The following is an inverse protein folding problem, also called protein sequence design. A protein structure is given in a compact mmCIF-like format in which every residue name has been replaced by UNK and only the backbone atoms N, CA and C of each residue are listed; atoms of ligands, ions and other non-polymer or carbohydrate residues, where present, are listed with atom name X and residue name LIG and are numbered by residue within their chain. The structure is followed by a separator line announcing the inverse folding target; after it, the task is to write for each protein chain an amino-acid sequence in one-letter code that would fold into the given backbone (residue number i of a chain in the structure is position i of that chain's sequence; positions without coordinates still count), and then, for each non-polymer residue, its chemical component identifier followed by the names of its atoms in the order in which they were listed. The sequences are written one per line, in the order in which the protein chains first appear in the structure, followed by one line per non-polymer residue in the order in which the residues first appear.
data_IF_747334890785
#
_entry.id   IF_747334890785
#
_cell.length_a   1.000
_cell.length_b   1.000
_cell.length_c   1.000
_cell.angle_alpha   90.00
_cell.angle_beta   90.00
_cell.angle_gamma   90.00
#
_symmetry.space_group_name_H-M   'P 1'
#
loop_
_entity.id
_entity.type
_entity.pdbx_description
1 polymer ?
#
# COMPACT_ATOMS: atom_id res chain seq x y z
N UNK A 1 -15.89 56.59 -23.03
CA UNK A 1 -15.93 55.11 -23.32
C UNK A 1 -15.20 54.57 -22.50
N UNK A 2 -14.43 54.82 -21.65
CA UNK A 2 -13.35 54.06 -21.21
C UNK A 2 -13.38 53.98 -19.73
N UNK A 3 -14.82 54.82 -18.84
CA UNK A 3 -15.18 54.73 -17.66
C UNK A 3 -16.08 53.66 -17.36
N UNK A 4 -16.50 52.51 -17.86
CA UNK A 4 -17.43 51.54 -17.63
C UNK A 4 -17.36 50.24 -17.41
N UNK A 5 -16.36 49.74 -18.05
CA UNK A 5 -15.53 48.49 -18.44
C UNK A 5 -15.27 47.76 -16.86
N UNK A 6 -14.97 48.98 -15.84
CA UNK A 6 -14.18 48.11 -14.52
C UNK A 6 -15.48 48.00 -13.29
N UNK A 7 -17.19 47.73 -13.44
CA UNK A 7 -18.37 47.54 -12.58
C UNK A 7 -18.37 45.96 -12.76
N UNK A 8 -18.50 45.16 -13.51
CA UNK A 8 -18.76 44.07 -13.94
C UNK A 8 -18.10 42.98 -13.31
N UNK A 9 -17.09 42.80 -12.02
CA UNK A 9 -16.04 42.25 -11.66
C UNK A 9 -16.64 42.15 -9.69
N UNK A 10 -17.75 42.93 -9.65
CA UNK A 10 -17.51 42.40 -7.97
C UNK A 10 -19.20 41.02 -7.56
N UNK A 11 -19.07 40.81 -8.95
CA UNK A 11 -19.60 39.26 -8.37
C UNK A 11 -19.07 38.45 -7.37
N UNK A 12 -19.14 38.42 -6.46
CA UNK A 12 -18.63 37.83 -5.22
C UNK A 12 -18.79 36.19 -5.36
N UNK A 13 -17.58 35.54 -5.34
CA UNK A 13 -17.16 33.79 -5.52
C UNK A 13 -18.05 33.28 -3.92
N UNK A 14 -19.32 32.74 -4.55
CA UNK A 14 -20.01 32.30 -2.84
C UNK A 14 -18.81 31.88 -2.15
N UNK A 15 -18.48 32.24 -0.95
CA UNK A 15 -17.10 31.77 0.10
C UNK A 15 -17.53 30.13 0.01
N UNK A 16 -16.71 29.47 -0.30
CA UNK A 16 -16.60 27.51 0.33
C UNK A 16 -16.71 27.11 1.13
N UNK A 17 -17.16 28.38 2.31
CA UNK A 17 -17.05 28.40 3.78
C UNK A 17 -18.72 27.59 4.05
N UNK A 18 -19.68 28.06 3.35
CA UNK A 18 -21.29 27.75 3.59
C UNK A 18 -21.46 26.51 3.08
N UNK A 19 -20.92 25.63 1.89
CA UNK A 19 -21.32 24.28 1.40
C UNK A 19 -20.63 23.35 2.34
N UNK A 20 -19.78 23.60 2.82
CA UNK A 20 -19.07 22.67 3.93
C UNK A 20 -19.70 22.44 5.76
N UNK A 21 -20.76 22.84 5.78
CA UNK A 21 -21.16 22.85 7.51
C UNK A 21 -22.34 21.53 7.81
N UNK A 22 -23.03 21.29 6.66
CA UNK A 22 -24.17 19.73 6.70
C UNK A 22 -22.93 18.45 6.32
N UNK A 23 -22.05 18.69 5.94
CA UNK A 23 -20.95 17.64 5.23
C UNK A 23 -20.20 17.07 7.03
N UNK A 24 -19.90 18.18 7.54
CA UNK A 24 -18.92 17.75 8.87
C UNK A 24 -19.29 17.55 10.29
N UNK A 25 -20.82 17.20 10.21
CA UNK A 25 -21.35 16.36 11.26
C UNK A 25 -22.13 15.92 10.93
N UNK A 26 -21.72 14.86 9.94
CA UNK A 26 -21.75 13.41 9.73
C UNK A 26 -21.07 12.70 10.89
N UNK A 27 -20.97 11.92 12.30
CA UNK A 27 -19.93 11.78 12.80
C UNK A 27 -19.53 10.79 12.08
N UNK A 28 -17.45 11.14 12.15
CA UNK A 28 -16.97 10.42 11.40
C UNK A 28 -17.18 8.53 12.20
N UNK A 29 -17.70 8.17 12.99
CA UNK A 29 -18.13 7.04 13.35
C UNK A 29 -19.63 6.57 12.36
N UNK A 30 -20.36 6.98 11.94
CA UNK A 30 -21.31 6.76 11.20
C UNK A 30 -20.43 6.70 9.20
N UNK A 31 -19.86 7.46 9.36
CA UNK A 31 -19.27 7.09 7.87
C UNK A 31 -18.27 5.62 7.94
N UNK A 32 -17.58 5.84 8.54
CA UNK A 32 -16.96 4.37 8.93
C UNK A 32 -18.15 3.12 9.30
N UNK A 33 -18.92 2.85 9.88
CA UNK A 33 -19.73 2.31 9.90
C UNK A 33 -20.43 1.82 8.32
N UNK A 34 -20.84 3.11 7.66
CA UNK A 34 -21.08 2.45 6.29
C UNK A 34 -20.28 2.05 5.52
N UNK A 35 -18.85 2.72 5.57
CA UNK A 35 -17.68 2.06 4.63
C UNK A 35 -17.82 0.30 5.22
N UNK A 36 -17.51 0.44 6.32
CA UNK A 36 -17.76 -1.22 6.95
C UNK A 36 -18.81 -2.01 6.20
N UNK A 37 -20.00 -1.41 5.96
CA UNK A 37 -20.91 -2.43 6.12
C UNK A 37 -20.54 -2.59 4.32
N UNK A 38 -20.40 -1.19 3.58
CA UNK A 38 -20.42 -1.54 2.14
C UNK A 38 -19.19 -2.55 1.97
N UNK A 39 -18.04 -3.05 2.87
CA UNK A 39 -17.28 -4.03 2.31
C UNK A 39 -17.26 -5.28 2.78
N UNK A 40 -18.19 -5.44 3.76
CA UNK A 40 -18.96 -6.68 4.20
C UNK A 40 -19.87 -7.38 2.84
N UNK A 41 -20.86 -6.17 2.27
CA UNK A 41 -21.42 -6.26 1.11
C UNK A 41 -20.82 -6.63 0.03
N UNK A 42 -20.08 -5.90 -0.17
CA UNK A 42 -19.09 -6.21 -1.76
C UNK A 42 -18.23 -7.34 -1.37
N UNK A 43 -17.22 -7.79 -0.40
CA UNK A 43 -16.89 -9.02 -0.17
C UNK A 43 -17.15 -10.17 -0.34
N UNK A 44 -18.89 -10.49 0.27
CA UNK A 44 -20.00 -11.01 0.48
C UNK A 44 -20.34 -11.43 -1.45
N UNK A 45 -20.81 -10.21 -1.82
CA UNK A 45 -20.78 -10.25 -3.30
C UNK A 45 -19.84 -11.00 -4.11
N UNK A 46 -18.74 -10.31 -4.06
CA UNK A 46 -17.28 -11.02 -4.71
C UNK A 46 -17.20 -12.30 -4.85
N UNK A 47 -17.81 -13.22 -3.68
CA UNK A 47 -17.89 -14.52 -3.25
C UNK A 47 -18.64 -15.32 -4.21
N UNK A 48 -19.51 -15.08 -4.85
CA UNK A 48 -20.64 -15.61 -5.86
C UNK A 48 -20.31 -15.12 -7.43
N UNK A 49 -19.61 -13.85 -7.67
CA UNK A 49 -18.84 -13.23 -9.07
C UNK A 49 -17.63 -14.34 -9.19
N UNK A 50 -18.03 -15.00 -10.45
CA UNK A 50 -16.67 -15.63 -11.21
C UNK A 50 -17.34 -16.67 -12.35
N UNK A 51 -16.44 -17.50 -12.82
CA UNK A 51 -16.38 -18.53 -13.89
C UNK A 51 -17.39 -19.31 -13.70
N UNK A 52 -17.50 -20.14 -12.61
CA UNK A 52 -18.02 -20.83 -11.83
C UNK A 52 -19.50 -20.59 -11.14
N UNK A 53 -20.90 -20.87 -11.86
CA UNK A 53 -21.78 -20.38 -11.18
C UNK A 53 -22.24 -21.67 -9.33
N UNK A 54 -21.89 -20.93 -8.34
CA UNK A 54 -21.55 -21.60 -7.10
C UNK A 54 -23.05 -20.90 -6.59
N UNK A 55 -23.53 -21.91 -5.95
CA UNK A 55 -25.15 -21.57 -5.76
C UNK A 55 -24.70 -21.50 -3.97
N UNK A 56 -25.70 -20.87 -3.23
CA UNK A 56 -25.08 -20.89 -1.64
C UNK A 56 -25.37 -21.70 -1.02
N UNK A 57 -26.46 -22.49 -1.79
CA UNK A 57 -27.10 -23.83 -1.68
C UNK A 57 -25.83 -25.13 -1.66
N UNK A 58 -24.84 -24.90 -2.44
CA UNK A 58 -24.22 -26.06 -2.69
C UNK A 58 -22.61 -25.60 -1.64
N UNK A 59 -22.49 -24.45 -1.35
CA UNK A 59 -21.96 -24.12 -0.47
C UNK A 59 -22.17 -24.96 1.09
N UNK A 60 -23.46 -24.98 1.07
CA UNK A 60 -23.54 -25.21 2.46
C UNK A 60 -24.08 -26.91 2.52
N UNK A 61 -23.52 -27.64 1.63
CA UNK A 61 -23.31 -29.19 1.45
C UNK A 61 -22.33 -29.30 1.85
N UNK A 62 -21.17 -28.70 1.39
CA UNK A 62 -19.99 -29.44 1.77
C UNK A 62 -19.16 -30.47 1.23
N UNK A 63 -19.82 -30.84 -0.35
CA UNK A 63 -19.20 -31.69 -0.86
C UNK A 63 -18.14 -31.88 -1.52
N UNK A 64 -16.80 -32.25 -0.79
CA UNK A 64 -15.70 -31.73 -1.45
C UNK A 64 -15.62 -32.69 -2.51
N UNK A 65 -16.42 -33.26 -3.14
CA UNK A 65 -16.43 -33.64 -4.56
C UNK A 65 -16.65 -33.24 -5.56
N UNK A 66 -17.62 -32.01 -5.85
CA UNK A 66 -17.82 -31.33 -6.44
C UNK A 66 -16.61 -30.28 -7.03
N UNK A 67 -16.24 -29.99 -8.25
CA UNK A 67 -15.29 -29.02 -8.59
C UNK A 67 -15.66 -27.64 -8.78
N UNK A 68 -16.56 -27.24 -8.37
CA UNK A 68 -17.09 -25.91 -8.16
C UNK A 68 -17.04 -25.82 -6.54
N UNK A 69 -17.30 -26.44 -5.72
CA UNK A 69 -16.64 -26.45 -4.04
C UNK A 69 -15.52 -26.30 -3.89
N UNK A 70 -14.41 -27.17 -4.89
CA UNK A 70 -13.16 -26.91 -4.73
C UNK A 70 -12.94 -25.33 -5.13
N UNK A 71 -13.47 -24.71 -6.56
CA UNK A 71 -12.66 -23.90 -6.40
C UNK A 71 -13.16 -22.51 -6.05
N UNK A 72 -14.35 -22.59 -5.08
CA UNK A 72 -14.74 -21.44 -4.06
C UNK A 72 -14.01 -21.54 -3.10
N UNK A 73 -13.36 -23.21 -2.36
CA UNK A 73 -12.42 -23.04 -1.23
C UNK A 73 -10.84 -22.65 -1.80
N UNK A 74 -10.63 -23.12 -2.33
CA UNK A 74 -9.09 -22.98 -3.27
C UNK A 74 -8.52 -22.10 -3.64
N UNK A 75 -9.10 -20.92 -4.28
CA UNK A 75 -9.33 -19.79 -4.99
C UNK A 75 -9.61 -18.57 -4.29
N UNK A 76 -11.59 -18.82 -4.77
CA UNK A 76 -12.64 -17.54 -3.97
C UNK A 76 -12.43 -16.96 -2.78
N UNK A 77 -11.92 -17.83 -1.60
CA UNK A 77 -12.04 -17.52 -0.15
C UNK A 77 -10.69 -16.89 -0.25
N UNK A 78 -9.49 -17.83 -0.77
CA UNK A 78 -7.73 -17.03 -0.44
C UNK A 78 -7.98 -15.78 -1.13
N UNK A 79 -8.12 -15.86 -2.32
CA UNK A 79 -7.78 -14.58 -2.72
C UNK A 79 -8.66 -13.15 -2.35
N UNK A 80 -10.02 -13.30 -1.91
CA UNK A 80 -10.60 -12.45 -0.77
C UNK A 80 -9.68 -11.82 0.39
N UNK A 81 -9.44 -12.99 1.09
CA UNK A 81 -8.48 -12.89 2.33
C UNK A 81 -7.06 -12.39 1.76
N UNK A 82 -6.79 -12.63 0.97
CA UNK A 82 -5.49 -11.35 0.15
C UNK A 82 -5.97 -10.39 -0.14
N UNK A 83 -6.70 -9.94 -0.61
CA UNK A 83 -7.15 -8.61 -1.28
C UNK A 83 -7.42 -7.62 0.26
N UNK A 84 -7.98 -8.41 1.66
CA UNK A 84 -8.51 -7.48 2.63
C UNK A 84 -7.11 -7.32 3.02
N UNK A 85 -6.06 -8.31 3.20
CA UNK A 85 -4.95 -7.98 4.09
C UNK A 85 -4.05 -7.50 3.57
N UNK A 86 -3.62 -7.42 2.25
CA UNK A 86 -2.81 -6.94 1.37
C UNK A 86 -3.52 -5.29 1.57
N UNK A 87 -4.97 -5.18 0.89
CA UNK A 87 -5.70 -3.43 1.44
C UNK A 87 -5.20 -3.09 2.22
N UNK A 88 -5.40 -3.30 3.93
CA UNK A 88 -5.59 -3.10 5.08
C UNK A 88 -3.89 -2.88 5.23
N UNK A 89 -3.31 -4.04 4.95
CA UNK A 89 -1.82 -3.68 5.12
C UNK A 89 -0.87 -2.24 4.79
N UNK A 90 -1.21 -2.39 3.00
CA UNK A 90 -0.92 -1.12 2.33
C UNK A 90 -1.07 0.08 2.99
N UNK A 91 -2.62 0.23 3.34
CA UNK A 91 -3.01 1.53 3.97
C UNK A 91 -2.74 1.83 4.98
N UNK A 92 -2.17 1.02 5.96
CA UNK A 92 -1.38 1.36 7.23
C UNK A 92 0.00 1.71 7.21
N UNK A 93 0.90 0.32 6.44
CA UNK A 93 2.23 1.09 6.23
C UNK A 93 1.97 2.44 5.29
N UNK A 94 1.03 2.75 4.67
CA UNK A 94 1.42 4.52 4.12
C UNK A 94 0.94 4.94 5.07
N UNK A 95 -0.21 5.06 5.99
CA UNK A 95 0.13 5.89 6.89
C UNK A 95 1.07 6.25 7.99
N UNK A 96 1.87 4.99 8.49
CA UNK A 96 3.02 4.87 9.45
C UNK A 96 4.04 5.76 8.22
N UNK A 97 4.36 5.32 7.10
CA UNK A 97 5.24 6.09 6.53
C UNK A 97 5.40 7.95 6.32
N UNK A 98 4.17 7.95 6.19
CA UNK A 98 3.17 9.38 5.80
C UNK A 98 3.48 10.16 7.39
N UNK A 99 3.26 9.55 8.70
CA UNK A 99 3.64 9.86 10.18
C UNK A 99 4.83 10.04 10.01
N UNK A 100 5.80 9.11 10.12
CA UNK A 100 7.11 9.24 10.32
C UNK A 100 7.95 9.86 9.05
N UNK A 101 7.71 9.96 7.80
CA UNK A 101 8.76 10.92 7.41
C UNK A 101 7.49 12.73 7.27
N UNK A 102 6.59 13.08 7.78
CA UNK A 102 5.85 13.96 7.94
C UNK A 102 5.56 14.54 6.67
N UNK A 103 5.05 13.87 6.14
CA UNK A 103 4.86 14.44 4.60
C UNK A 103 3.89 13.06 3.90
N UNK A 104 2.48 13.80 3.66
CA UNK A 104 1.16 13.19 2.99
C UNK A 104 1.60 12.37 1.72
N UNK A 105 2.25 12.75 1.16
CA UNK A 105 2.56 12.42 -0.49
C UNK A 105 3.82 11.49 -0.74
N UNK A 106 3.83 10.76 0.58
CA UNK A 106 4.85 9.99 0.39
C UNK A 106 4.31 8.56 1.12
N UNK A 107 4.72 7.72 0.48
CA UNK A 107 4.09 6.15 0.47
C UNK A 107 5.27 4.97 -0.02
N UNK A 108 5.16 3.78 0.72
CA UNK A 108 6.14 2.65 0.17
C UNK A 108 6.13 2.33 -1.78
N UNK A 109 5.20 2.79 -2.21
CA UNK A 109 5.30 2.95 -3.74
C UNK A 109 5.40 3.83 -4.53
N UNK A 110 5.54 5.12 -4.07
CA UNK A 110 5.91 6.17 -3.93
C UNK A 110 7.70 6.31 -3.67
N UNK A 111 8.09 5.72 -2.84
CA UNK A 111 9.74 5.12 -2.33
C UNK A 111 10.83 4.45 -3.64
N UNK A 112 10.39 3.94 -4.40
CA UNK A 112 10.69 3.35 -5.03
C UNK A 112 10.70 1.89 -5.26
N UNK A 113 10.04 0.95 -3.55
CA UNK A 113 10.14 -0.14 -2.87
C UNK A 113 9.66 -0.99 -3.93
N UNK A 114 8.26 -0.64 -5.09
CA UNK A 114 7.84 -1.51 -5.75
C UNK A 114 9.17 -1.69 -7.74
N UNK A 115 9.97 -1.00 -7.76
CA UNK A 115 10.88 -0.77 -8.70
C UNK A 115 12.31 -1.76 -8.22
N UNK A 116 12.33 -1.39 -6.87
CA UNK A 116 13.65 -2.42 -6.11
C UNK A 116 13.25 -3.66 -5.81
N UNK A 117 11.98 -4.22 -5.40
CA UNK A 117 11.30 -5.39 -5.40
C UNK A 117 11.25 -6.52 -6.80
N UNK A 118 11.06 -5.37 -7.88
CA UNK A 118 11.25 -6.35 -8.83
C UNK A 118 12.93 -6.48 -9.98
N UNK A 119 13.48 -5.17 -9.47
CA UNK A 119 14.88 -5.72 -9.75
C UNK A 119 15.38 -6.84 -8.58
N UNK A 120 15.42 -7.22 -7.31
CA UNK A 120 15.45 -8.14 -6.61
C UNK A 120 14.50 -9.79 -7.44
N UNK A 121 13.79 -9.45 -7.95
CA UNK A 121 12.91 -10.70 -8.79
C UNK A 121 13.84 -11.08 -10.10
N UNK A 122 14.50 -10.27 -10.39
CA UNK A 122 15.21 -9.81 -11.87
C UNK A 122 16.50 -10.66 -11.17
N UNK A 123 17.26 -10.28 -10.58
CA UNK A 123 18.45 -10.78 -9.84
C UNK A 123 18.61 -12.46 -8.99
N UNK A 124 16.80 -12.19 -8.51
CA UNK A 124 17.23 -13.76 -7.99
C UNK A 124 16.77 -14.58 -9.25
N UNK A 125 16.11 -14.50 -9.96
CA UNK A 125 15.59 -15.39 -10.94
C UNK A 125 17.07 -16.05 -12.09
N UNK A 126 17.76 -14.62 -12.21
CA UNK A 126 19.55 -14.72 -13.06
C UNK A 126 19.95 -15.45 -12.50
N UNK A 127 20.33 -15.43 -11.06
CA UNK A 127 21.36 -16.00 -10.31
C UNK A 127 20.88 -17.63 -9.33
N UNK A 128 19.50 -17.58 -8.85
CA UNK A 128 18.81 -18.72 -8.45
C UNK A 128 17.84 -18.85 -8.85
N UNK A 129 17.86 -18.87 -10.18
CA UNK A 129 17.00 -19.59 -11.32
C UNK A 129 16.20 -21.25 -10.89
N UNK A 130 17.12 -21.79 -10.41
CA UNK A 130 16.62 -23.02 -10.01
C UNK A 130 16.35 -23.01 -8.05
N UNK A 131 15.73 -22.27 -7.67
CA UNK A 131 16.06 -22.11 -6.27
C UNK A 131 14.50 -22.00 -5.97
N UNK A 132 13.96 -22.37 -4.91
CA UNK A 132 13.03 -22.19 -4.06
C UNK A 132 12.09 -21.20 -4.20
N UNK A 133 10.92 -20.90 -4.46
CA UNK A 133 9.88 -19.64 -4.62
C UNK A 133 10.24 -19.04 -2.99
N UNK A 134 10.20 -19.63 -2.18
CA UNK A 134 10.49 -18.89 -0.85
C UNK A 134 12.09 -17.71 -1.28
N UNK A 135 13.02 -18.89 -1.34
CA UNK A 135 14.33 -17.94 -1.66
C UNK A 135 13.96 -16.52 -2.76
N UNK A 136 13.85 -17.01 -3.70
CA UNK A 136 13.81 -15.66 -4.72
C UNK A 136 12.73 -14.39 -3.88
N UNK A 137 11.21 -15.27 -3.38
CA UNK A 137 10.58 -14.17 -2.67
C UNK A 137 11.24 -13.55 -1.19
N UNK A 138 12.23 -13.97 -0.96
CA UNK A 138 12.94 -13.61 0.25
C UNK A 138 14.20 -12.30 -0.30
N UNK A 139 14.73 -12.72 -1.38
CA UNK A 139 15.77 -11.72 -2.19
C UNK A 139 15.19 -10.45 -2.91
N UNK A 140 13.78 -10.56 -3.13
CA UNK A 140 12.77 -9.96 -3.62
C UNK A 140 12.44 -8.77 -2.51
N UNK A 141 11.92 -9.19 -1.39
CA UNK A 141 12.00 -8.61 -0.42
C UNK A 141 13.26 -7.66 0.67
N UNK A 142 14.37 -8.52 0.70
CA UNK A 142 15.74 -7.77 0.99
C UNK A 142 16.02 -6.43 -0.02
N UNK A 143 15.41 -6.79 -1.24
CA UNK A 143 16.08 -5.46 -2.00
C UNK A 143 15.11 -4.61 -2.07
N UNK A 144 13.72 -4.66 -2.09
CA UNK A 144 12.78 -3.87 -1.49
C UNK A 144 12.95 -3.16 -0.62
N UNK A 145 13.39 -4.08 0.70
CA UNK A 145 13.93 -3.03 1.87
C UNK A 145 14.58 -2.33 2.37
N UNK A 146 16.13 -2.25 1.38
CA UNK A 146 17.35 -1.66 0.56
C UNK A 146 16.82 -0.50 0.03
N UNK A 147 15.86 -0.86 -0.96
CA UNK A 147 15.76 0.23 -1.68
C UNK A 147 14.90 1.48 -1.01
N UNK A 148 13.70 1.06 -0.25
CA UNK A 148 13.02 1.52 0.62
C UNK A 148 13.87 2.44 1.74
N UNK A 149 15.17 1.95 2.08
CA UNK A 149 16.07 2.53 3.22
C UNK A 149 16.91 3.49 2.52
N UNK A 150 17.51 3.08 1.46
CA UNK A 150 17.99 3.45 0.39
C UNK A 150 17.42 5.57 0.35
N UNK A 151 16.22 4.79 -0.38
CA UNK A 151 15.21 6.14 -0.50
C UNK A 151 14.76 6.94 0.94
N UNK A 152 14.41 6.39 1.97
CA UNK A 152 14.88 7.32 3.11
C UNK A 152 15.93 8.09 3.90
N UNK A 153 17.26 7.12 3.23
CA UNK A 153 18.64 7.65 3.68
C UNK A 153 18.40 9.11 2.75
N UNK A 154 17.87 9.20 1.08
CA UNK A 154 18.26 10.24 0.45
C UNK A 154 17.66 11.56 1.16
N UNK A 155 16.05 10.65 1.32
CA UNK A 155 15.12 12.08 1.70
C UNK A 155 15.54 12.41 3.29
N UNK A 156 15.99 12.13 4.51
CA UNK A 156 16.93 12.49 5.74
C UNK A 156 18.02 13.69 5.41
N UNK A 157 18.51 13.39 4.08
CA UNK A 157 19.74 14.56 3.76
C UNK A 157 19.28 15.52 3.00
N UNK A 158 17.88 15.63 3.05
CA UNK A 158 17.45 16.80 2.27
C UNK A 158 16.93 17.90 3.66
N UNK A 159 17.41 18.87 2.76
CA UNK A 159 16.94 20.05 4.55
C UNK A 159 16.07 21.05 3.48
N UNK A 160 14.89 21.48 4.01
CA UNK A 160 14.17 22.33 3.42
C UNK A 160 13.39 22.13 2.09
N UNK A 161 12.67 21.18 2.11
CA UNK A 161 12.10 20.82 0.54
C UNK A 161 10.94 20.78 0.56
N UNK A 162 10.16 21.58 -0.35
CA UNK A 162 8.95 21.59 -0.38
C UNK A 162 8.04 20.08 0.01
N UNK A 163 7.29 20.15 -0.02
CA UNK A 163 5.98 18.95 0.74
C UNK A 163 6.03 17.77 -0.83
N UNK A 164 5.95 18.28 -1.73
CA UNK A 164 6.42 17.61 -3.33
C UNK A 164 7.42 17.19 -3.61
N UNK A 165 8.53 17.11 -3.70
CA UNK A 165 10.04 17.42 -3.79
C UNK A 165 10.57 16.08 -3.71
N UNK A 166 9.50 15.23 -2.04
CA UNK A 166 9.97 14.40 -1.43
C UNK A 166 9.62 12.88 -2.27
N UNK A 167 8.17 13.50 -2.58
CA UNK A 167 7.48 12.06 -4.05
C UNK A 167 8.27 11.97 -5.56
N UNK A 168 8.50 13.58 -5.79
CA UNK A 168 9.08 13.54 -6.72
C UNK A 168 10.87 12.65 -6.81
N UNK A 169 11.48 12.62 -5.90
CA UNK A 169 12.71 12.30 -5.55
C UNK A 169 12.36 10.55 -5.73
N UNK A 170 11.68 10.13 -4.52
CA UNK A 170 10.87 8.86 -5.12
C UNK A 170 10.56 8.34 -6.70
N UNK A 171 10.08 8.88 -7.06
CA UNK A 171 9.82 8.62 -8.61
C UNK A 171 10.99 8.50 -9.60
N UNK A 172 11.70 9.64 -9.16
CA UNK A 172 12.76 9.65 -10.11
C UNK A 172 13.56 8.22 -9.35
N UNK A 173 13.75 8.22 -8.48
CA UNK A 173 14.99 7.30 -7.86
C UNK A 173 14.09 5.75 -7.91
N UNK A 174 13.08 5.41 -7.69
CA UNK A 174 12.56 4.29 -8.42
C UNK A 174 12.18 4.11 -10.24
N UNK A 175 12.20 5.18 -10.64
CA UNK A 175 12.64 4.87 -12.45
C UNK A 175 13.87 4.81 -12.80
N UNK A 176 15.10 5.33 -11.99
CA UNK A 176 16.56 4.54 -12.09
C UNK A 176 16.61 3.10 -12.06
N UNK A 177 16.03 2.80 -10.55
CA UNK A 177 15.78 1.27 -10.51
C UNK A 177 15.19 0.35 -11.38
N UNK A 178 13.98 0.61 -11.90
CA UNK A 178 13.14 -0.05 -12.98
C UNK A 178 14.08 0.28 -14.32
N UNK A 179 14.45 1.36 -14.53
CA UNK A 179 15.55 0.79 -15.91
C UNK A 179 16.39 -0.16 -15.70
N UNK A 180 17.15 -0.32 -14.50
CA UNK A 180 18.20 -1.30 -14.19
C UNK A 180 17.46 -2.44 -14.21
N UNK A 181 16.25 -2.85 -13.43
CA UNK A 181 15.69 -3.63 -13.84
C UNK A 181 15.08 -4.49 -15.25
N UNK A 182 14.51 -3.51 -15.93
CA UNK A 182 14.43 -3.74 -17.52
C UNK A 182 15.89 -3.93 -18.55
N UNK A 183 16.62 -3.14 -17.95
CA UNK A 183 17.90 -3.40 -18.52
C UNK A 183 18.22 -4.86 -18.45
N UNK A 184 18.46 -5.30 -17.17
CA UNK A 184 18.81 -6.90 -17.22
C UNK A 184 17.43 -8.20 -17.51
N UNK A 185 16.50 -7.17 -17.46
CA UNK A 185 14.98 -8.32 -18.03
C UNK A 185 15.10 -8.30 -19.18
N UNK A 186 15.52 -7.57 -20.35
CA UNK A 186 15.99 -7.62 -21.64
C UNK A 186 17.13 -8.43 -21.97
N UNK A 187 17.94 -8.33 -21.41
CA UNK A 187 19.14 -9.07 -21.26
C UNK A 187 19.02 -10.68 -21.59
N UNK A 188 18.23 -10.79 -20.31
CA UNK A 188 17.89 -12.47 -19.98
C UNK A 188 16.33 -12.46 -20.26
N UNK A 189 15.66 -12.19 -21.66
CA UNK A 189 14.54 -12.52 -22.19
C UNK A 189 13.13 -12.82 -20.59
N UNK A 190 13.89 -11.95 -19.48
CA UNK A 190 12.54 -11.83 -18.52
C UNK A 190 11.40 -10.59 -18.55
N UNK A 191 11.50 -10.21 -19.85
CA UNK A 191 10.80 -8.56 -20.25
C UNK A 191 9.25 -8.67 -20.08
N UNK A 192 8.49 -10.38 -20.34
CA UNK A 192 7.30 -10.61 -20.13
C UNK A 192 7.07 -11.28 -18.45
N UNK A 193 8.32 -11.61 -18.10
CA UNK A 193 7.91 -12.01 -16.34
C UNK A 193 7.94 -10.82 -15.77
N UNK A 194 9.08 -9.82 -15.82
CA UNK A 194 9.24 -8.28 -15.32
C UNK A 194 7.46 -7.75 -15.45
N UNK A 195 7.32 -7.73 -16.48
CA UNK A 195 5.74 -6.69 -16.82
C UNK A 195 4.66 -7.97 -16.01
N UNK A 196 4.55 -9.19 -15.74
CA UNK A 196 3.64 -9.71 -14.79
C UNK A 196 4.04 -9.57 -13.50
N UNK A 197 4.73 -9.65 -13.56
CA UNK A 197 5.31 -8.60 -11.58
C UNK A 197 5.17 -7.33 -10.90
N UNK A 198 5.35 -6.85 -12.12
CA UNK A 198 5.17 -4.98 -11.70
C UNK A 198 3.36 -5.00 -11.63
N UNK A 199 2.61 -5.59 -12.78
CA UNK A 199 1.21 -5.56 -12.79
C UNK A 199 0.68 -6.24 -11.53
N UNK A 200 -0.27 -5.84 -10.54
CA UNK A 200 -0.42 -6.77 -9.49
C UNK A 200 -1.88 -7.46 -10.12
N UNK A 201 -1.58 -8.65 -9.37
CA UNK A 201 -2.68 -10.07 -9.73
C UNK A 201 -3.04 -10.82 -8.80
N UNK A 202 -4.28 -10.93 -8.21
CA UNK A 202 -4.49 -11.94 -7.31
C UNK A 202 -5.81 -13.37 -7.70
N UNK A 203 -4.89 -13.68 -9.08
CA UNK A 203 -5.72 -14.52 -9.68
C UNK A 203 -5.00 -16.03 -9.54
N UNK A 204 -3.56 -15.74 -9.28
CA UNK A 204 -2.40 -16.16 -8.57
C UNK A 204 -2.17 -16.80 -7.33
N UNK A 205 -3.35 -16.00 -6.54
CA UNK A 205 -3.31 -16.44 -5.42
C UNK A 205 -4.67 -17.88 -4.82
N UNK A 206 -3.51 -18.79 -4.14
CA UNK A 206 -4.18 -20.27 -4.67
C UNK A 206 -3.20 -20.66 -3.11
N UNK A 207 -4.53 -21.54 -2.47
CA UNK A 207 -3.97 -22.49 -1.32
C UNK A 207 -2.45 -22.60 -0.94
N UNK A 208 -1.94 -22.30 -0.52
CA UNK A 208 0.15 -22.49 -0.14
C UNK A 208 0.71 -21.08 -0.43
N UNK A 209 -0.04 -20.46 -1.32
CA UNK A 209 1.16 -19.17 -1.97
C UNK A 209 0.62 -17.63 -0.81
N UNK A 210 -0.79 -17.73 0.08
CA UNK A 210 -1.70 -16.55 0.61
C UNK A 210 -0.65 -16.70 2.25
N UNK A 211 -0.29 -17.81 2.50
CA UNK A 211 -0.04 -17.79 3.73
C UNK A 211 1.23 -16.76 3.94
N UNK A 212 1.91 -16.77 3.42
CA UNK A 212 2.95 -14.82 3.78
C UNK A 212 2.03 -13.83 3.88
N UNK A 213 0.69 -13.58 3.47
CA UNK A 213 -0.34 -12.87 4.26
C UNK A 213 -0.70 -12.76 5.28
N UNK A 214 -0.54 -13.87 5.95
CA UNK A 214 -0.84 -14.02 7.72
C UNK A 214 0.52 -13.21 8.53
N UNK A 215 1.71 -12.97 7.92
CA UNK A 215 3.05 -12.55 8.67
C UNK A 215 2.56 -11.02 8.45
N UNK A 216 1.55 -10.40 7.18
CA UNK A 216 1.57 -9.22 6.65
C UNK A 216 0.59 -9.03 7.88
N UNK A 217 -0.78 -9.59 8.18
CA UNK A 217 -1.87 -9.62 8.75
C UNK A 217 -1.03 -9.63 10.57
N UNK A 218 -0.60 -10.59 10.74
CA UNK A 218 0.78 -10.34 12.36
C UNK A 218 1.27 -8.98 12.32
N UNK A 219 2.45 -8.30 11.24
CA UNK A 219 2.75 -7.46 11.20
C UNK A 219 2.24 -6.02 11.14
N UNK A 220 1.28 -5.92 10.53
CA UNK A 220 -0.10 -5.12 10.83
C UNK A 220 -0.49 -4.85 12.45
N UNK A 221 -0.85 -5.97 13.29
CA UNK A 221 -1.34 -5.96 13.94
C UNK A 221 -0.02 -5.52 15.00
N UNK A 222 0.71 -5.87 14.78
CA UNK A 222 2.29 -4.99 15.40
C UNK A 222 2.51 -3.74 15.24
N UNK A 223 2.05 -3.46 14.00
CA UNK A 223 2.23 -1.87 13.77
C UNK A 223 1.33 -1.28 14.68
N UNK A 224 0.04 -1.52 15.04
CA UNK A 224 -1.35 -1.09 15.93
C UNK A 224 -0.48 -0.95 17.31
N UNK A 225 -0.25 -2.15 17.86
CA UNK A 225 0.61 -1.31 19.05
C UNK A 225 1.74 -0.70 18.88
N UNK A 226 2.19 0.22 17.64
CA UNK A 226 2.99 0.43 18.07
C UNK A 226 2.18 1.96 17.67
N UNK A 227 1.26 1.82 17.39
CA UNK A 227 1.01 3.22 16.22
C UNK A 227 1.04 4.69 17.10
N UNK A 228 1.05 4.62 18.54
CA UNK A 228 0.68 5.74 19.52
C UNK A 228 2.64 6.52 19.51
N UNK A 229 3.28 5.53 19.41
CA UNK A 229 4.90 5.82 19.49
C UNK A 229 4.95 6.91 17.95
N UNK A 230 4.19 5.86 16.74
CA UNK A 230 4.48 6.66 15.68
C UNK A 230 3.74 7.92 15.60
N UNK A 231 2.50 8.23 16.06
CA UNK A 231 2.21 9.32 16.32
C UNK A 231 3.14 10.44 17.12
N UNK A 232 3.87 9.96 17.84
CA UNK A 232 4.47 10.90 19.02
C UNK A 232 5.98 11.06 17.68
N UNK A 233 6.06 10.30 17.42
CA UNK A 233 7.46 10.80 16.61
C UNK A 233 7.31 11.38 15.10
N UNK A 234 6.21 11.33 15.06
CA UNK A 234 5.21 12.41 13.45
C UNK A 234 5.13 13.70 14.25
N UNK A 235 5.18 13.81 15.19
CA UNK A 235 4.70 15.64 16.09
C UNK A 235 6.33 16.26 15.83
N UNK A 236 7.44 15.11 16.25
CA UNK A 236 8.90 15.78 15.62
C UNK A 236 9.48 15.21 16.59
N UNK A 237 11.17 15.59 16.45
CA UNK A 237 12.16 14.96 17.30
C UNK A 237 12.01 15.13 18.80
N UNK A 238 12.10 16.55 19.12
CA UNK A 238 11.89 17.30 20.34
C UNK A 238 10.68 17.10 21.39
N UNK A 239 9.24 16.97 20.65
CA UNK A 239 8.33 16.28 21.46
C UNK A 239 8.36 14.78 21.47
N UNK A 240 9.02 14.02 20.23
CA UNK A 240 9.03 12.66 21.32
C UNK A 240 9.59 12.25 21.99
N UNK A 241 11.21 12.95 21.99
CA UNK A 241 12.15 12.91 22.90
C UNK A 241 11.77 13.56 24.69
N UNK A 242 11.03 14.79 25.13
CA UNK A 242 10.37 15.54 25.97
C UNK A 242 9.68 14.14 26.73
N UNK A 243 8.92 13.17 26.01
CA UNK A 243 7.69 12.54 26.43
C UNK A 243 8.79 10.91 26.54
N UNK A 244 9.98 11.20 26.61
CA UNK A 244 10.47 9.87 26.77
C UNK A 244 10.89 8.72 25.63
N UNK A 245 10.67 9.19 24.94
CA UNK A 245 10.38 8.05 23.25
C UNK A 245 11.60 8.35 22.46
N UNK A 246 12.59 6.69 22.71
CA UNK A 246 13.20 7.20 21.77
C UNK A 246 13.38 7.14 20.47
N UNK A 247 13.51 8.68 19.81
CA UNK A 247 12.54 8.95 18.50
C UNK A 247 13.75 8.54 17.04
N UNK A 248 14.90 7.77 17.24
CA UNK A 248 15.24 7.25 16.43
C UNK A 248 15.31 5.50 16.09
N UNK A 249 14.95 5.04 17.54
CA UNK A 249 14.72 3.76 17.63
C UNK A 249 13.13 3.60 17.14
N UNK A 250 12.46 4.22 17.27
CA UNK A 250 11.22 3.95 16.49
C UNK A 250 10.79 4.99 15.26
N UNK A 251 11.51 5.55 14.41
CA UNK A 251 11.69 6.04 13.30
C UNK A 251 12.05 4.98 12.33
N UNK A 252 13.57 4.41 12.88
CA UNK A 252 13.98 3.27 11.65
C UNK A 252 13.35 1.71 12.15
N UNK A 253 12.76 1.60 13.38
CA UNK A 253 11.98 0.62 13.35
C UNK A 253 11.05 0.09 12.61
N UNK A 254 9.72 1.89 12.62
CA UNK A 254 8.65 1.79 12.20
C UNK A 254 8.93 2.11 10.45
N UNK A 255 10.05 2.22 9.92
CA UNK A 255 10.65 2.30 8.48
C UNK A 255 10.31 1.26 8.21
N UNK A 256 11.36 0.04 8.80
CA UNK A 256 12.06 -1.62 8.96
C UNK A 256 10.67 -2.44 8.52
N UNK A 257 9.74 -1.57 9.24
CA UNK A 257 8.24 -2.74 9.67
C UNK A 257 8.03 -2.42 8.50
N UNK A 258 7.61 -1.05 8.15
CA UNK A 258 6.70 -0.68 6.69
C UNK A 258 7.30 -0.98 5.63
N UNK A 259 8.44 -0.77 5.66
CA UNK A 259 9.55 -1.72 4.19
C UNK A 259 9.02 -3.08 3.95
N UNK A 260 9.23 -3.42 5.17
CA UNK A 260 8.84 -5.37 5.31
C UNK A 260 7.43 -5.39 4.95
N UNK A 261 6.67 -4.83 5.59
CA UNK A 261 5.15 -5.07 5.31
C UNK A 261 4.83 -4.66 3.43
N UNK A 262 5.33 -3.79 2.92
CA UNK A 262 5.02 -3.43 1.70
C UNK A 262 6.06 -4.44 0.68
N UNK A 263 7.11 -4.68 1.40
CA UNK A 263 8.02 -5.77 0.34
C UNK A 263 7.40 -7.03 -0.11
N UNK A 264 6.76 -7.53 1.45
CA UNK A 264 5.92 -8.69 1.35
C UNK A 264 4.53 -8.69 0.39
N UNK A 265 3.75 -7.60 0.78
CA UNK A 265 2.46 -7.35 -0.11
C UNK A 265 3.33 -7.28 -1.39
N UNK A 266 4.01 -6.32 -1.84
CA UNK A 266 4.73 -6.11 -3.40
C UNK A 266 4.95 -7.20 -4.06
N UNK A 267 5.80 -8.57 -2.99
CA UNK A 267 5.97 -9.84 -4.01
C UNK A 267 5.37 -10.87 -3.89
N UNK A 268 3.90 -10.64 -2.94
CA UNK A 268 3.22 -11.93 -3.40
C UNK A 268 1.73 -11.41 -4.23
N UNK A 269 1.09 -10.31 -3.96
CA UNK A 269 0.50 -9.55 -5.17
C UNK A 269 0.84 -8.62 -6.34
N UNK A 270 1.97 -8.36 -6.29
CA UNK A 270 2.59 -7.35 -7.29
C UNK A 270 2.62 -5.84 -6.91
N UNK A 271 2.35 -4.77 -7.82
CA UNK A 271 2.54 -3.04 -7.40
C UNK A 271 0.30 -3.50 -7.66
N UNK A 272 -0.09 -2.57 -6.85
CA UNK A 272 -0.80 -1.85 -6.67
C UNK A 272 -1.05 0.21 -6.85
N UNK A 273 -0.91 0.51 -7.38
CA UNK A 273 0.03 1.83 -7.24
C UNK A 273 -1.44 2.47 -6.29
N UNK A 274 -0.78 3.94 -6.12
CA UNK A 274 -1.83 4.54 -5.21
C UNK A 274 -2.12 4.00 -3.88
N UNK A 275 -2.48 2.87 -3.90
CA UNK A 275 -3.36 2.44 -2.77
C UNK A 275 -3.23 3.02 -1.14
N UNK A 276 -1.46 2.43 -1.16
CA UNK A 276 -0.87 2.77 0.40
C UNK A 276 -0.94 4.89 0.52
N UNK A 277 -1.33 5.81 -0.90
CA UNK A 277 -0.97 6.78 -0.14
C UNK A 277 -2.73 7.30 -0.36
N UNK A 278 -3.40 7.35 -1.75
CA UNK A 278 -5.16 7.78 -1.08
C UNK A 278 -5.86 6.94 0.02
N UNK A 279 -5.63 6.07 0.56
CA UNK A 279 -6.37 5.04 1.54
C UNK A 279 -6.43 6.09 2.76
N UNK A 280 -4.83 6.16 2.85
CA UNK A 280 -4.74 6.75 4.08
C UNK A 280 -5.26 8.76 4.50
N UNK A 281 -4.93 9.07 3.26
CA UNK A 281 -5.12 10.41 3.14
C UNK A 281 -6.91 10.83 3.53
N UNK A 282 -7.51 10.20 2.53
CA UNK A 282 -9.08 9.70 2.89
C UNK A 282 -9.26 9.83 3.97
N UNK A 283 -9.13 8.71 4.87
CA UNK A 283 -9.54 8.89 6.25
C UNK A 283 -8.68 9.67 6.84
N UNK A 284 -7.84 10.21 6.78
CA UNK A 284 -7.36 11.36 7.71
C UNK A 284 -8.33 12.45 7.53
N UNK A 285 -8.22 12.72 6.43
CA UNK A 285 -9.17 13.74 5.93
C UNK A 285 -11.02 13.88 6.15
N UNK A 286 -11.18 12.65 6.87
CA UNK A 286 -12.67 12.29 7.33
C UNK A 286 -12.66 12.00 8.67
N UNK A 287 -11.83 11.63 9.43
CA UNK A 287 -11.68 11.18 10.65
C UNK A 287 -11.11 11.94 11.72
N UNK A 288 -9.94 13.30 10.99
CA UNK A 288 -9.21 13.77 11.60
C UNK A 288 -7.80 12.99 11.74
#
# INVERSE_FOLDING_TARGET
MVAEARQGLRGGWPTASKLTGWARKLEGRTLAGAALALLVVTAFCSLFIGVSNVTPLDVLRLDNSDHQTRVFIESRVPRLAAILLAGSAMSVAGLVMQTLVRNRFVAPSTAGTVSSASLGLVVATIWFGSASIFLKMSIAVLFAMAGTLLFLALVQRMKHTDIIVVPLVGIMFGGVVQAAATFLAFKYDLLQSLNAWINGDFSGTLRGRYELLYLVGGLTGVTYLFANRFTLVGMGRDFAVNLGVHYERVLYGGLCLVSLVSAVVVVVVGSIPFLDLVVPNVVTMTMG
#
